data_IF_336279341814
#
_entry.id   IF_336279341814
#
_cell.length_a   1.000
_cell.length_b   1.000
_cell.length_c   1.000
_cell.angle_alpha   90.00
_cell.angle_beta   90.00
_cell.angle_gamma   90.00
#
_symmetry.space_group_name_H-M   'P 1'
#
loop_
_entity.id
_entity.type
_entity.pdbx_description
1 polymer ?
#
# COMPACT_ATOMS: atom_id res chain seq x y z
N UNK A 1 26.23 132.63 -50.49
CA UNK A 1 25.80 131.32 -50.59
C UNK A 1 24.68 131.26 -51.76
N UNK A 2 25.09 130.24 -52.26
CA UNK A 2 24.80 129.29 -53.84
C UNK A 2 23.78 128.71 -54.00
N UNK A 3 22.45 128.91 -54.51
CA UNK A 3 21.27 127.91 -54.01
C UNK A 3 21.77 126.34 -54.29
N UNK A 4 22.92 125.90 -54.86
CA UNK A 4 23.43 124.28 -54.80
C UNK A 4 23.76 124.15 -53.26
N UNK A 5 24.28 124.88 -52.63
CA UNK A 5 25.17 124.75 -51.46
C UNK A 5 23.79 124.45 -50.27
N UNK A 6 22.76 124.99 -50.59
CA UNK A 6 21.79 124.40 -49.80
C UNK A 6 21.05 123.46 -50.14
N UNK A 7 21.35 122.91 -51.00
CA UNK A 7 20.58 121.95 -52.08
C UNK A 7 21.03 120.46 -51.64
N UNK A 8 23.10 120.92 -52.10
CA UNK A 8 23.41 119.64 -51.22
C UNK A 8 23.74 119.45 -49.94
N UNK A 9 23.18 120.71 -49.14
CA UNK A 9 23.02 120.78 -47.63
C UNK A 9 21.44 119.92 -46.82
N UNK A 10 20.85 119.68 -48.19
CA UNK A 10 19.14 118.95 -47.57
C UNK A 10 19.59 117.17 -47.68
N UNK A 11 20.62 117.30 -49.29
CA UNK A 11 21.01 115.97 -49.52
C UNK A 11 21.48 115.24 -48.83
N UNK A 12 22.74 115.93 -48.33
CA UNK A 12 23.48 115.51 -46.96
C UNK A 12 22.73 114.79 -45.88
N UNK A 13 21.78 115.69 -45.17
CA UNK A 13 20.68 115.47 -43.99
C UNK A 13 20.04 114.07 -44.61
N UNK A 14 19.62 113.95 -45.55
CA UNK A 14 18.52 112.65 -46.38
C UNK A 14 19.48 111.60 -46.11
N UNK A 15 20.77 111.62 -47.34
CA UNK A 15 21.35 110.58 -46.75
C UNK A 15 22.35 110.43 -45.51
N UNK A 16 21.97 111.13 -44.76
CA UNK A 16 22.43 110.47 -42.89
C UNK A 16 21.57 109.91 -42.74
N UNK A 17 20.23 110.39 -42.58
CA UNK A 17 18.52 109.80 -42.57
C UNK A 17 18.50 108.37 -43.02
N UNK A 18 18.81 108.31 -44.33
CA UNK A 18 19.02 106.77 -44.59
C UNK A 18 19.98 106.15 -43.97
N UNK A 19 21.03 106.06 -43.73
CA UNK A 19 22.26 105.84 -43.14
C UNK A 19 21.79 104.85 -42.07
N UNK A 20 21.61 106.13 -41.17
CA UNK A 20 20.67 105.52 -39.67
C UNK A 20 20.13 104.69 -39.69
N UNK A 21 18.99 104.64 -40.73
CA UNK A 21 17.90 103.41 -40.60
C UNK A 21 18.08 102.57 -41.13
N UNK A 22 19.25 102.12 -42.17
CA UNK A 22 20.26 101.16 -42.62
C UNK A 22 20.90 100.32 -41.24
N UNK A 23 21.31 101.04 -40.70
CA UNK A 23 22.27 100.88 -39.09
C UNK A 23 21.26 100.32 -38.54
N UNK A 24 19.89 100.71 -37.93
CA UNK A 24 18.74 100.11 -37.73
C UNK A 24 18.78 99.00 -37.65
N UNK A 25 18.31 98.62 -39.43
CA UNK A 25 17.67 97.72 -40.08
C UNK A 25 18.70 96.34 -40.04
N UNK A 26 20.10 97.00 -40.12
CA UNK A 26 21.28 95.72 -39.92
C UNK A 26 21.29 95.61 -38.54
N UNK A 27 21.24 96.62 -37.21
CA UNK A 27 21.10 96.02 -36.18
C UNK A 27 20.43 95.08 -35.89
N UNK A 28 19.02 95.20 -36.36
CA UNK A 28 17.58 94.23 -36.27
C UNK A 28 17.95 92.95 -36.95
N UNK A 29 18.83 92.78 -37.91
CA UNK A 29 18.70 91.43 -38.91
C UNK A 29 19.65 90.84 -38.32
N UNK A 30 20.67 91.79 -37.54
CA UNK A 30 21.47 90.90 -36.79
C UNK A 30 21.40 90.24 -35.24
N UNK A 31 20.82 91.15 -35.00
CA UNK A 31 19.87 90.64 -33.83
C UNK A 31 19.20 88.74 -34.09
N UNK A 32 18.03 89.29 -34.66
CA UNK A 32 17.54 88.09 -35.22
C UNK A 32 18.20 87.09 -35.86
N UNK A 33 19.64 86.82 -37.07
CA UNK A 33 20.14 85.84 -37.29
C UNK A 33 20.79 85.61 -36.30
N UNK A 34 21.47 86.45 -34.75
CA UNK A 34 21.86 85.64 -33.63
C UNK A 34 20.75 84.96 -33.00
N UNK A 35 19.50 85.38 -32.68
CA UNK A 35 18.72 83.98 -32.69
C UNK A 35 18.35 83.07 -32.85
N UNK A 36 18.22 83.48 -34.35
CA UNK A 36 18.20 81.88 -35.54
C UNK A 36 19.40 80.99 -35.49
N UNK A 37 20.17 81.62 -35.01
CA UNK A 37 21.83 80.47 -34.87
C UNK A 37 21.78 79.98 -33.66
N UNK A 38 20.98 80.69 -32.63
CA UNK A 38 21.19 79.81 -31.23
C UNK A 38 20.02 78.94 -31.14
N UNK A 39 18.74 79.27 -32.07
CA UNK A 39 17.49 77.63 -32.34
C UNK A 39 17.96 77.02 -33.04
N UNK A 40 18.51 77.12 -34.32
CA UNK A 40 19.71 75.99 -35.20
C UNK A 40 20.42 75.67 -34.33
N UNK A 41 20.91 75.60 -33.25
CA UNK A 41 21.96 74.90 -32.18
C UNK A 41 21.09 74.05 -31.57
N UNK A 42 20.18 74.88 -30.78
CA UNK A 42 19.49 73.83 -29.81
C UNK A 42 18.49 72.80 -30.30
N UNK A 43 18.08 73.06 -31.89
CA UNK A 43 17.36 71.82 -32.75
C UNK A 43 18.30 70.82 -33.36
N UNK A 44 19.63 71.07 -32.88
CA UNK A 44 20.71 70.37 -32.94
C UNK A 44 21.16 69.06 -31.67
N UNK A 45 21.32 69.74 -31.22
CA UNK A 45 21.34 69.38 -29.35
C UNK A 45 20.08 68.49 -28.86
N UNK A 46 18.92 69.33 -29.27
CA UNK A 46 17.61 68.33 -28.72
C UNK A 46 17.92 66.75 -29.78
N UNK A 47 17.96 67.14 -31.02
CA UNK A 47 18.03 65.96 -32.14
C UNK A 47 19.19 64.96 -31.59
N UNK A 48 20.41 65.27 -31.56
CA UNK A 48 21.45 64.27 -30.82
C UNK A 48 20.90 63.51 -29.81
N UNK A 49 20.40 64.51 -28.43
CA UNK A 49 19.83 63.55 -27.00
C UNK A 49 18.63 62.53 -27.66
N UNK A 50 17.69 62.84 -28.84
CA UNK A 50 16.16 62.47 -29.31
C UNK A 50 17.71 60.68 -30.19
N UNK A 51 18.03 61.18 -30.51
CA UNK A 51 18.89 59.78 -31.13
C UNK A 51 19.46 59.25 -30.53
N UNK A 52 20.23 59.63 -29.48
CA UNK A 52 20.86 58.73 -28.53
C UNK A 52 19.85 57.87 -27.52
N UNK A 53 19.12 58.44 -26.92
CA UNK A 53 17.79 58.17 -26.19
C UNK A 53 17.14 57.04 -26.83
N UNK A 54 17.11 57.19 -28.46
CA UNK A 54 16.17 56.10 -28.88
C UNK A 54 17.05 54.77 -29.54
N UNK A 55 18.64 55.04 -29.33
CA UNK A 55 19.60 54.29 -29.60
C UNK A 55 19.83 53.49 -27.96
N UNK A 56 19.35 53.91 -27.23
CA UNK A 56 19.20 53.24 -25.72
C UNK A 56 17.63 52.02 -25.66
N UNK A 57 17.05 52.81 -26.30
CA UNK A 57 15.45 52.03 -25.76
C UNK A 57 15.56 50.92 -26.76
N UNK A 58 16.29 50.80 -28.07
CA UNK A 58 16.66 50.26 -29.19
C UNK A 58 17.77 48.94 -28.66
N UNK A 59 18.78 49.59 -27.70
CA UNK A 59 19.68 48.11 -26.90
C UNK A 59 19.09 47.47 -25.43
N UNK A 60 17.95 47.92 -25.15
CA UNK A 60 17.44 47.78 -23.80
C UNK A 60 16.40 46.37 -24.30
N UNK A 61 15.74 47.47 -25.46
CA UNK A 61 14.53 46.01 -25.69
C UNK A 61 15.23 44.51 -26.25
N UNK A 62 16.23 45.21 -27.06
CA UNK A 62 16.88 44.13 -27.48
C UNK A 62 17.40 43.12 -26.56
N UNK A 63 18.31 43.47 -25.49
CA UNK A 63 18.42 42.86 -24.48
C UNK A 63 17.25 42.36 -23.54
N UNK A 64 16.58 42.64 -23.65
CA UNK A 64 15.04 41.97 -23.13
C UNK A 64 14.38 41.13 -24.00
N UNK A 65 14.60 41.15 -25.62
CA UNK A 65 14.04 40.03 -26.62
C UNK A 65 15.44 38.98 -26.37
N UNK A 66 16.13 39.06 -25.90
CA UNK A 66 17.47 38.49 -25.94
C UNK A 66 17.32 37.55 -24.69
N UNK A 67 17.07 38.03 -23.55
CA UNK A 67 16.20 37.51 -22.40
C UNK A 67 15.30 36.79 -22.43
N UNK A 68 14.20 37.12 -22.87
CA UNK A 68 13.15 36.25 -23.65
C UNK A 68 12.97 35.23 -24.53
N UNK A 69 14.14 35.43 -24.91
CA UNK A 69 14.07 34.26 -26.09
C UNK A 69 15.00 33.06 -25.72
N UNK A 70 15.78 33.01 -24.53
CA UNK A 70 16.78 32.49 -23.66
C UNK A 70 15.61 31.66 -22.76
N UNK A 71 14.75 32.42 -22.14
CA UNK A 71 13.76 32.00 -21.25
C UNK A 71 12.56 31.25 -21.73
N UNK A 72 12.49 31.37 -22.96
CA UNK A 72 11.22 30.65 -23.98
C UNK A 72 12.44 29.04 -23.84
N UNK A 73 13.58 29.22 -24.55
CA UNK A 73 14.48 28.12 -24.76
C UNK A 73 14.45 27.13 -23.40
N UNK A 74 14.52 27.93 -22.41
CA UNK A 74 14.68 26.95 -20.68
C UNK A 74 13.06 26.20 -20.31
N UNK A 75 12.11 26.96 -20.64
CA UNK A 75 10.78 26.29 -20.70
C UNK A 75 10.48 25.16 -21.49
N UNK A 76 11.32 25.15 -22.68
CA UNK A 76 10.80 24.04 -24.09
C UNK A 76 11.84 23.06 -23.31
N UNK A 77 12.83 22.85 -22.69
CA UNK A 77 13.79 22.19 -22.14
C UNK A 77 13.08 21.36 -21.28
N UNK A 78 13.17 22.31 -20.33
CA UNK A 78 12.26 21.77 -18.83
C UNK A 78 11.32 20.80 -19.09
N UNK A 79 9.88 21.32 -19.96
CA UNK A 79 8.93 20.76 -20.27
C UNK A 79 9.46 19.31 -21.07
N UNK A 80 10.50 19.22 -22.28
CA UNK A 80 11.11 18.18 -22.69
C UNK A 80 11.43 17.07 -21.35
N UNK A 81 12.19 17.28 -20.46
CA UNK A 81 12.39 17.02 -19.06
C UNK A 81 10.98 16.42 -18.23
N UNK A 82 10.35 17.14 -18.20
CA UNK A 82 8.74 16.47 -17.86
C UNK A 82 8.11 16.10 -18.47
N UNK A 83 8.22 15.62 -19.53
CA UNK A 83 7.82 14.77 -20.67
C UNK A 83 8.32 13.46 -20.35
N UNK A 84 9.60 13.27 -20.28
CA UNK A 84 10.16 12.28 -20.41
C UNK A 84 10.01 11.80 -18.63
N UNK A 85 9.89 12.17 -17.60
CA UNK A 85 9.36 12.14 -16.57
C UNK A 85 7.96 11.09 -16.16
N UNK A 86 7.02 11.93 -17.18
CA UNK A 86 5.52 11.12 -17.34
C UNK A 86 5.80 9.93 -18.30
N UNK A 87 6.76 9.95 -19.12
CA UNK A 87 6.69 8.44 -20.27
C UNK A 87 7.66 7.58 -18.70
N UNK A 88 8.74 7.55 -18.11
CA UNK A 88 8.78 7.36 -17.19
C UNK A 88 7.75 6.49 -16.34
N UNK A 89 7.29 7.31 -15.57
CA UNK A 89 6.31 6.68 -14.87
C UNK A 89 5.33 6.00 -15.24
N UNK A 90 4.85 6.27 -16.12
CA UNK A 90 3.64 5.32 -16.92
C UNK A 90 4.06 4.12 -17.69
N UNK A 91 5.87 3.99 -17.75
CA UNK A 91 6.16 2.70 -18.77
C UNK A 91 6.59 1.94 -17.23
N UNK A 92 6.95 2.43 -15.81
CA UNK A 92 7.06 2.11 -14.63
C UNK A 92 5.59 1.56 -13.56
N UNK A 93 4.58 2.34 -14.06
CA UNK A 93 3.55 1.65 -13.61
C UNK A 93 2.70 0.33 -14.31
N UNK A 94 3.00 0.46 -15.54
CA UNK A 94 2.19 -0.52 -16.71
C UNK A 94 3.33 -1.74 -16.20
N UNK A 95 4.90 -1.29 -15.76
CA UNK A 95 5.55 -2.90 -15.58
C UNK A 95 5.08 -3.31 -14.02
N UNK A 96 5.07 -2.58 -13.10
CA UNK A 96 4.46 -2.78 -11.85
C UNK A 96 3.28 -3.39 -11.94
N UNK A 97 2.35 -2.92 -12.73
CA UNK A 97 0.91 -3.32 -12.62
C UNK A 97 1.14 -5.08 -13.15
N UNK A 98 1.58 -5.19 -14.51
CA UNK A 98 1.70 -6.33 -14.60
C UNK A 98 2.49 -7.18 -14.26
N UNK A 99 3.88 -7.18 -13.40
CA UNK A 99 4.56 -7.93 -12.94
C UNK A 99 3.22 -8.24 -11.52
N UNK A 100 2.78 -7.44 -10.88
CA UNK A 100 1.63 -8.12 -9.92
C UNK A 100 0.53 -9.23 -10.38
N UNK A 101 0.13 -8.90 -11.50
CA UNK A 101 -0.58 -9.45 -11.76
C UNK A 101 -0.36 -10.65 -12.50
N UNK A 102 0.73 -11.05 -12.81
CA UNK A 102 1.29 -12.31 -13.10
C UNK A 102 1.89 -13.11 -11.77
N UNK A 103 2.74 -12.19 -11.10
CA UNK A 103 2.60 -12.82 -9.48
C UNK A 103 1.17 -13.51 -9.05
N UNK A 104 0.11 -12.80 -9.15
CA UNK A 104 -1.17 -13.19 -8.62
C UNK A 104 -1.99 -14.34 -9.54
N UNK A 105 -1.82 -14.34 -10.83
CA UNK A 105 -1.53 -15.05 -12.00
C UNK A 105 -0.80 -16.69 -11.17
N UNK A 106 0.80 -16.39 -11.06
CA UNK A 106 1.65 -17.34 -10.52
C UNK A 106 0.85 -18.10 -9.03
N UNK A 107 0.85 -17.12 -8.48
CA UNK A 107 0.43 -17.93 -6.72
C UNK A 107 -1.14 -18.72 -6.90
N UNK A 108 -1.88 -18.32 -7.44
CA UNK A 108 -3.34 -18.54 -7.56
C UNK A 108 -3.06 -20.24 -8.08
N UNK A 109 -2.29 -19.99 -9.45
CA UNK A 109 -2.15 -21.38 -10.56
C UNK A 109 -1.57 -22.55 -9.35
N UNK A 110 -0.44 -21.96 -8.80
CA UNK A 110 0.24 -22.48 -7.42
C UNK A 110 -0.66 -23.23 -6.35
N UNK A 111 -1.63 -22.11 -5.73
CA UNK A 111 -2.78 -22.38 -4.81
C UNK A 111 -3.50 -23.97 -5.45
N UNK A 112 -4.32 -23.71 -6.39
CA UNK A 112 -4.84 -24.44 -6.85
C UNK A 112 -3.92 -25.99 -7.40
N UNK A 113 -2.86 -26.03 -7.60
CA UNK A 113 -2.19 -27.37 -7.45
C UNK A 113 -1.70 -27.75 -6.36
N UNK A 114 -1.37 -27.06 -5.48
CA UNK A 114 -1.45 -27.58 -4.26
C UNK A 114 -2.81 -28.03 -3.42
N UNK A 115 -3.81 -27.66 -3.85
CA UNK A 115 -4.90 -27.83 -3.16
C UNK A 115 -5.71 -29.50 -3.77
N UNK A 116 -5.55 -29.40 -5.19
CA UNK A 116 -5.65 -30.86 -5.97
C UNK A 116 -4.74 -32.08 -5.55
N UNK A 117 -3.21 -31.55 -4.95
CA UNK A 117 -2.66 -32.86 -4.26
C UNK A 117 -3.38 -32.76 -2.64
N UNK A 118 -3.50 -31.71 -2.36
CA UNK A 118 -4.23 -32.64 -0.70
C UNK A 118 -5.50 -32.70 -0.95
N UNK A 119 -6.57 -32.63 -1.77
CA UNK A 119 -7.70 -33.20 -1.90
C UNK A 119 -7.46 -34.68 -2.32
N UNK A 120 -6.48 -35.33 -3.52
CA UNK A 120 -5.93 -35.94 -3.65
C UNK A 120 -5.27 -37.52 -1.94
N UNK A 121 -4.28 -36.16 -1.59
CA UNK A 121 -4.14 -36.80 -0.03
C UNK A 121 -5.30 -37.46 1.03
N UNK A 122 -6.37 -36.30 0.52
CA UNK A 122 -7.30 -36.49 1.61
C UNK A 122 -8.13 -38.16 0.96
N UNK A 123 -8.20 -38.12 -0.01
CA UNK A 123 -8.58 -38.91 -0.65
C UNK A 123 -8.50 -40.49 -0.74
N UNK A 124 -7.04 -40.40 -0.51
CA UNK A 124 -5.92 -41.70 -0.09
C UNK A 124 -6.19 -42.02 1.41
N UNK A 125 -6.05 -41.46 2.04
CA UNK A 125 -5.99 -41.30 3.51
C UNK A 125 -7.77 -41.80 3.99
N UNK A 126 -8.76 -41.55 3.40
CA UNK A 126 -10.21 -41.34 3.59
C UNK A 126 -10.13 -42.72 3.13
N UNK A 127 -9.89 -43.27 1.96
CA UNK A 127 -9.97 -44.58 1.86
C UNK A 127 -9.21 -45.66 2.33
N UNK A 128 -7.53 -45.66 2.91
CA UNK A 128 -7.38 -46.40 3.50
C UNK A 128 -7.89 -46.58 5.15
N UNK A 129 -8.03 -45.56 5.94
CA UNK A 129 -9.74 -45.85 6.93
C UNK A 129 -10.23 -46.54 6.86
N UNK A 130 -11.14 -46.03 5.25
CA UNK A 130 -12.53 -47.21 5.27
C UNK A 130 -12.12 -48.58 5.22
N UNK A 131 -11.22 -48.69 4.62
CA UNK A 131 -10.31 -50.07 4.37
C UNK A 131 -9.63 -50.64 5.65
N UNK A 132 -9.39 -50.00 6.44
CA UNK A 132 -8.58 -50.39 7.76
C UNK A 132 -9.70 -50.57 8.70
N UNK A 133 -10.98 -49.46 9.11
CA UNK A 133 -11.83 -49.58 10.13
C UNK A 133 -12.60 -50.60 9.34
N UNK A 134 -13.33 -50.81 7.93
CA UNK A 134 -13.60 -52.24 7.90
C UNK A 134 -13.47 -53.57 7.89
N UNK A 135 -11.57 -53.74 8.04
CA UNK A 135 -11.28 -55.02 8.60
C UNK A 135 -11.31 -54.83 10.18
N UNK A 136 -10.92 -53.94 10.86
CA UNK A 136 -10.94 -53.97 11.82
C UNK A 136 -12.59 -54.30 12.76
N UNK A 137 -13.52 -53.46 12.20
CA UNK A 137 -14.99 -53.91 12.62
C UNK A 137 -15.44 -55.45 12.66
N UNK A 138 -14.78 -56.21 11.07
CA UNK A 138 -14.90 -57.68 10.94
C UNK A 138 -14.30 -58.50 11.99
N UNK A 139 -13.22 -57.73 12.49
CA UNK A 139 -12.26 -58.36 13.82
C UNK A 139 -12.95 -58.18 15.13
N UNK A 140 -13.78 -57.10 15.44
CA UNK A 140 -14.34 -56.53 16.34
C UNK A 140 -16.10 -57.34 16.42
N UNK A 141 -16.73 -57.77 15.07
CA UNK A 141 -17.78 -58.73 15.34
C UNK A 141 -17.23 -59.57 15.65
N UNK A 142 -15.71 -60.47 15.08
CA UNK A 142 -15.80 -61.75 15.53
C UNK A 142 -15.56 -62.43 16.99
N UNK A 143 -14.35 -61.11 17.53
CA UNK A 143 -14.11 -61.17 19.19
C UNK A 143 -15.43 -61.21 19.80
N UNK A 144 -16.08 -59.63 19.77
CA UNK A 144 -18.01 -59.96 19.85
C UNK A 144 -18.32 -61.13 20.06
N UNK A 145 -18.58 -62.65 19.55
CA UNK A 145 -18.91 -63.66 18.80
C UNK A 145 -17.91 -64.31 19.88
N UNK A 146 -17.10 -64.49 19.59
CA UNK A 146 -16.16 -65.07 20.35
C UNK A 146 -16.75 -64.95 22.20
N UNK A 147 -16.53 -63.92 22.82
CA UNK A 147 -16.84 -63.50 24.29
C UNK A 147 -18.27 -63.65 24.27
N UNK A 148 -19.16 -63.44 23.81
CA UNK A 148 -20.70 -64.23 23.86
C UNK A 148 -20.82 -65.53 23.67
N UNK A 149 -19.88 -66.63 22.99
CA UNK A 149 -20.12 -67.98 22.77
C UNK A 149 -19.38 -68.54 23.72
N UNK A 150 -18.54 -68.06 24.49
CA UNK A 150 -17.76 -68.25 25.94
C UNK A 150 -18.85 -68.91 26.61
N UNK A 151 -18.08 -69.74 27.83
CA UNK A 151 -19.83 -70.21 28.15
C UNK A 151 -19.91 -69.27 29.50
N UNK A 152 -20.86 -68.61 29.52
CA UNK A 152 -21.72 -67.65 30.44
C UNK A 152 -21.93 -68.81 31.80
N UNK A 153 -21.08 -68.65 32.74
CA UNK A 153 -20.70 -69.42 33.81
C UNK A 153 -22.21 -69.58 34.73
N UNK A 154 -23.50 -69.75 34.74
CA UNK A 154 -24.32 -69.58 34.88
C UNK A 154 -24.32 -71.55 36.05
N UNK A 155 -24.98 -70.88 36.95
CA UNK A 155 -24.19 -71.81 38.36
C UNK A 155 -25.08 -73.51 37.97
N UNK A 156 -23.92 -73.73 37.76
CA UNK A 156 -23.92 -75.89 38.44
C UNK A 156 -22.57 -76.10 39.52
N UNK A 157 -23.36 -76.65 40.51
CA UNK A 157 -22.62 -77.09 42.22
C UNK A 157 -22.10 -78.48 41.34
N UNK A 158 -21.15 -78.64 41.00
CA UNK A 158 -20.35 -80.07 40.55
C UNK A 158 -18.67 -79.84 40.59
N UNK A 159 -18.17 -79.84 41.99
CA UNK A 159 -16.42 -79.91 41.51
C UNK A 159 -15.83 -80.40 40.58
N UNK A 160 -15.31 -79.85 39.64
CA UNK A 160 -13.84 -79.61 38.91
C UNK A 160 -13.40 -78.60 38.68
N UNK A 161 -12.07 -78.51 38.53
CA UNK A 161 -10.96 -77.37 38.08
C UNK A 161 -11.40 -76.40 37.03
N UNK A 162 -11.59 -74.97 37.26
CA UNK A 162 -12.26 -73.88 36.00
C UNK A 162 -10.33 -74.11 35.74
N UNK A 163 -10.74 -74.30 33.95
CA UNK A 163 -9.48 -74.60 33.15
C UNK A 163 -8.70 -73.80 32.95
N UNK A 164 -7.58 -74.05 33.48
CA UNK A 164 -6.47 -72.63 33.55
C UNK A 164 -6.08 -72.01 32.19
N UNK A 165 -6.35 -73.08 31.21
CA UNK A 165 -6.16 -72.09 29.40
C UNK A 165 -7.30 -71.79 29.40
N UNK A 166 -8.32 -71.47 29.71
CA UNK A 166 -9.66 -70.96 28.86
C UNK A 166 -10.13 -69.47 29.85
N UNK A 167 -9.80 -69.69 30.79
CA UNK A 167 -9.53 -68.43 31.37
C UNK A 167 -8.40 -67.18 30.78
N UNK A 168 -7.50 -67.91 30.29
CA UNK A 168 -6.02 -67.44 30.53
C UNK A 168 -6.43 -66.80 28.17
N UNK A 169 -7.58 -67.54 27.74
CA UNK A 169 -7.91 -67.07 26.31
C UNK A 169 -8.95 -66.21 26.33
N UNK A 170 -9.98 -66.47 27.53
CA UNK A 170 -10.84 -65.05 27.05
C UNK A 170 -10.43 -64.01 27.31
N UNK A 171 -9.47 -63.66 28.22
CA UNK A 171 -8.69 -62.28 29.13
C UNK A 171 -8.00 -61.76 27.43
N UNK A 172 -7.23 -62.69 26.70
CA UNK A 172 -7.09 -62.16 25.56
C UNK A 172 -7.73 -61.85 24.64
N UNK A 173 -8.61 -62.39 24.76
CA UNK A 173 -9.61 -61.50 23.63
C UNK A 173 -10.41 -60.28 24.35
N UNK A 174 -9.95 -60.54 24.97
CA UNK A 174 -10.86 -59.04 26.27
C UNK A 174 -9.75 -57.65 25.84
N UNK A 175 -8.43 -58.10 26.07
CA UNK A 175 -7.21 -57.26 25.61
C UNK A 175 -7.20 -56.54 24.47
N UNK A 176 -7.38 -57.70 23.40
CA UNK A 176 -7.60 -57.48 22.01
C UNK A 176 -9.02 -56.75 21.67
N UNK A 177 -9.52 -57.19 22.31
CA UNK A 177 -11.04 -56.23 21.92
C UNK A 177 -11.04 -54.08 22.62
N UNK A 178 -10.36 -54.70 23.16
CA UNK A 178 -10.15 -52.82 23.79
C UNK A 178 -8.58 -52.45 23.00
N UNK A 179 -8.22 -53.16 22.77
CA UNK A 179 -6.74 -52.51 22.07
C UNK A 179 -7.25 -51.92 20.35
N UNK A 180 -8.57 -52.98 19.89
CA UNK A 180 -9.11 -52.80 18.86
C UNK A 180 -10.08 -51.56 18.57
N UNK A 181 -11.13 -51.46 20.02
CA UNK A 181 -11.66 -50.24 20.28
C UNK A 181 -10.70 -49.39 20.48
N UNK A 182 -10.03 -48.90 20.99
CA UNK A 182 -9.57 -47.80 21.18
C UNK A 182 -8.83 -47.24 19.57
N UNK A 183 -8.07 -47.77 19.03
CA UNK A 183 -7.37 -47.99 17.30
C UNK A 183 -9.12 -47.29 16.73
N UNK A 184 -9.93 -47.91 17.16
CA UNK A 184 -10.93 -47.65 16.06
C UNK A 184 -11.91 -46.30 16.46
N UNK A 185 -11.79 -45.78 18.00
CA UNK A 185 -12.11 -44.53 18.65
C UNK A 185 -11.17 -43.24 17.62
N UNK A 186 -9.89 -43.86 18.11
CA UNK A 186 -8.77 -42.82 17.60
C UNK A 186 -9.00 -42.49 16.01
N UNK A 187 -9.08 -43.02 15.15
CA UNK A 187 -9.38 -43.82 14.08
C UNK A 187 -10.35 -42.48 13.40
N UNK A 188 -11.95 -42.93 13.80
CA UNK A 188 -12.98 -41.74 14.07
C UNK A 188 -12.63 -40.56 14.69
N UNK A 189 -11.85 -40.00 15.58
CA UNK A 189 -11.96 -38.87 15.63
C UNK A 189 -10.36 -38.12 15.03
N UNK A 190 -9.30 -38.74 14.17
CA UNK A 190 -8.92 -38.08 12.92
C UNK A 190 -9.92 -37.80 11.77
N UNK A 191 -10.85 -39.06 11.34
CA UNK A 191 -11.63 -38.76 10.14
C UNK A 191 -12.50 -37.66 11.01
N UNK A 192 -13.08 -37.38 11.85
CA UNK A 192 -13.35 -36.11 12.28
C UNK A 192 -13.16 -34.98 12.38
N UNK A 193 -11.93 -34.78 12.50
CA UNK A 193 -10.92 -33.70 12.74
C UNK A 193 -10.82 -33.07 11.09
N UNK A 194 -10.05 -34.68 9.96
CA UNK A 194 -10.43 -33.95 8.77
C UNK A 194 -11.43 -33.25 7.64
N UNK A 195 -12.43 -34.24 8.55
CA UNK A 195 -13.90 -33.63 8.31
C UNK A 195 -14.30 -32.17 8.52
N UNK A 196 -13.80 -31.92 9.87
CA UNK A 196 -14.16 -30.45 10.30
C UNK A 196 -12.95 -29.89 9.61
N UNK A 197 -11.72 -29.96 9.25
CA UNK A 197 -10.76 -28.85 8.43
C UNK A 197 -11.20 -29.21 6.89
N UNK A 198 -11.75 -30.03 6.72
CA UNK A 198 -12.34 -29.85 4.97
C UNK A 198 -13.85 -28.99 4.89
N UNK A 199 -14.43 -28.31 6.17
CA UNK A 199 -15.66 -27.50 5.75
C UNK A 199 -15.28 -25.98 6.33
N UNK A 200 -14.13 -26.07 6.61
CA UNK A 200 -13.74 -24.70 7.80
C UNK A 200 -14.07 -23.27 6.75
N UNK A 201 -13.86 -23.14 5.27
CA UNK A 201 -14.86 -22.13 4.77
C UNK A 201 -15.40 -22.84 3.59
N UNK A 202 -16.61 -22.50 3.23
CA UNK A 202 -17.85 -22.82 2.31
C UNK A 202 -17.56 -22.03 0.97
N UNK A 203 -16.70 -21.34 0.98
CA UNK A 203 -16.75 -20.13 -0.03
C UNK A 203 -15.98 -20.79 -1.07
N UNK A 204 -16.67 -20.98 -2.27
CA UNK A 204 -16.99 -21.22 -3.86
C UNK A 204 -15.56 -21.91 -4.71
N UNK A 205 -14.92 -22.23 -3.81
CA UNK A 205 -13.52 -22.88 -4.19
C UNK A 205 -14.32 -24.42 -4.47
N UNK A 206 -14.91 -24.83 -5.78
CA UNK A 206 -15.52 -25.99 -5.72
C UNK A 206 -14.25 -26.98 -6.10
N UNK A 207 -13.45 -27.34 -5.12
CA UNK A 207 -12.01 -27.86 -5.29
C UNK A 207 -12.48 -29.57 -6.72
N UNK A 208 -11.56 -29.94 -7.01
CA UNK A 208 -12.04 -31.28 -7.92
C UNK A 208 -12.30 -32.44 -7.19
N UNK A 209 -12.94 -33.39 -7.35
CA UNK A 209 -13.44 -34.55 -6.45
C UNK A 209 -14.08 -34.18 -5.32
N UNK A 210 -14.44 -33.33 -4.83
CA UNK A 210 -15.50 -33.32 -3.50
C UNK A 210 -16.16 -34.18 -3.36
N UNK A 211 -17.03 -34.56 -4.67
CA UNK A 211 -17.71 -35.80 -4.48
C UNK A 211 -17.23 -36.85 -4.18
N UNK A 212 -16.11 -37.32 -4.34
CA UNK A 212 -15.15 -38.80 -4.22
C UNK A 212 -15.48 -38.14 -2.64
N UNK A 213 -15.03 -37.17 -1.51
CA UNK A 213 -14.54 -37.28 -0.35
C UNK A 213 -15.45 -37.10 0.31
N UNK A 214 -17.29 -37.02 -0.36
CA UNK A 214 -18.48 -36.86 0.33
C UNK A 214 -18.58 -38.37 0.22
N UNK A 215 -18.49 -39.09 -0.86
CA UNK A 215 -18.95 -40.82 -0.88
C UNK A 215 -18.10 -41.58 0.04
N UNK A 216 -16.74 -41.12 0.86
CA UNK A 216 -15.92 -41.66 1.88
C UNK A 216 -16.45 -41.43 2.91
N UNK A 217 -16.64 -39.80 3.17
CA UNK A 217 -17.53 -39.58 4.54
C UNK A 217 -18.39 -40.67 4.79
N UNK A 218 -19.30 -40.55 3.68
CA UNK A 218 -20.50 -41.10 4.38
C UNK A 218 -20.57 -42.53 4.07
N UNK A 219 -19.87 -43.27 3.74
CA UNK A 219 -18.99 -44.30 3.63
C UNK A 219 -17.93 -44.76 5.62
N UNK A 220 -17.38 -44.12 5.65
CA UNK A 220 -17.39 -43.86 7.14
C UNK A 220 -18.16 -43.39 7.81
N UNK A 221 -19.30 -43.28 7.90
CA UNK A 221 -20.45 -42.63 8.70
C UNK A 221 -20.98 -43.88 8.96
N UNK A 222 -21.43 -44.84 7.87
CA UNK A 222 -21.91 -46.04 7.70
C UNK A 222 -21.17 -46.67 8.65
N UNK A 223 -20.17 -46.85 8.63
CA UNK A 223 -18.89 -48.04 9.35
C UNK A 223 -19.17 -47.65 10.62
N UNK A 224 -19.10 -46.48 11.45
CA UNK A 224 -18.99 -46.19 12.22
C UNK A 224 -20.66 -46.27 13.05
N UNK A 225 -22.05 -46.31 12.25
CA UNK A 225 -23.20 -46.59 12.43
C UNK A 225 -23.26 -48.16 12.61
N UNK A 226 -22.15 -48.80 11.97
CA UNK A 226 -22.62 -50.28 12.19
C UNK A 226 -21.44 -50.99 13.83
N UNK A 227 -20.40 -49.70 14.06
CA UNK A 227 -19.93 -50.19 14.82
C UNK A 227 -20.67 -49.56 16.64
N UNK A 228 -21.60 -48.57 16.17
CA UNK A 228 -22.30 -48.23 17.46
C UNK A 228 -23.29 -49.04 17.70
N UNK A 229 -23.49 -49.97 16.72
CA UNK A 229 -25.09 -50.92 16.96
C UNK A 229 -24.39 -52.39 17.48
N UNK A 230 -22.92 -52.61 17.64
CA UNK A 230 -22.48 -53.74 18.38
C UNK A 230 -22.67 -53.49 19.66
N UNK A 231 -23.30 -53.86 20.49
CA UNK A 231 -23.87 -54.16 21.81
C UNK A 231 -22.52 -54.84 22.76
N UNK A 232 -21.37 -53.59 22.83
CA UNK A 232 -20.04 -53.84 23.61
C UNK A 232 -20.33 -54.93 24.41
N UNK A 233 -19.12 -56.12 24.64
CA UNK A 233 -19.13 -56.74 25.72
C UNK A 233 -18.98 -56.43 27.23
N UNK A 234 -19.78 -57.50 27.93
CA UNK A 234 -19.11 -57.15 29.20
C UNK A 234 -17.83 -58.00 30.15
N UNK A 235 -16.94 -56.97 29.83
CA UNK A 235 -15.74 -57.33 29.93
C UNK A 235 -14.98 -57.49 31.53
N UNK A 236 -14.50 -58.77 32.07
CA UNK A 236 -14.11 -59.01 33.28
C UNK A 236 -13.01 -58.17 33.53
N UNK A 237 -12.07 -57.88 32.94
CA UNK A 237 -10.52 -56.96 33.02
C UNK A 237 -11.45 -55.74 33.41
N UNK A 238 -12.47 -55.17 32.76
CA UNK A 238 -12.77 -53.36 33.29
C UNK A 238 -13.78 -53.37 34.71
N UNK A 239 -13.93 -54.85 35.10
CA UNK A 239 -15.04 -54.73 36.49
C UNK A 239 -14.10 -55.85 37.51
N UNK A 240 -13.03 -55.57 38.21
CA UNK A 240 -12.55 -56.04 39.25
C UNK A 240 -13.74 -56.44 40.42
N UNK A 241 -14.14 -57.97 40.49
CA UNK A 241 -14.61 -58.40 41.26
C UNK A 241 -14.20 -58.60 42.15
N UNK A 242 -14.95 -57.63 43.43
CA UNK A 242 -15.33 -57.40 44.87
C UNK A 242 -15.54 -58.76 45.91
N UNK A 243 -15.11 -59.49 45.66
CA UNK A 243 -14.97 -61.10 47.45
C UNK A 243 -13.86 -60.92 48.31
N UNK A 244 -13.57 -60.71 49.61
CA UNK A 244 -14.87 -61.08 50.43
C UNK A 244 -14.14 -60.09 51.57
N UNK A 245 -15.39 -59.76 52.81
CA UNK A 245 -14.92 -58.70 53.84
C UNK A 245 -15.04 -60.34 54.85
N UNK A 246 -13.93 -60.13 55.67
CA UNK A 246 -14.74 -60.22 57.49
C UNK A 246 -12.93 -59.99 58.24
N UNK A 247 -12.81 -60.31 59.74
CA UNK A 247 -13.27 -59.10 60.20
C UNK A 247 -12.29 -58.80 61.50
N UNK A 248 -11.89 -57.59 62.04
CA UNK A 248 -11.75 -57.00 63.18
C UNK A 248 -10.94 -57.31 64.06
N UNK A 249 -9.42 -56.45 64.31
CA UNK A 249 -9.57 -56.20 65.84
C UNK A 249 -7.70 -54.95 65.69
N UNK A 250 -8.42 -53.75 66.08
CA UNK A 250 -7.77 -52.44 66.71
C UNK A 250 -5.96 -52.87 66.11
N UNK A 251 -5.07 -51.30 66.58
CA UNK A 251 -4.20 -51.09 66.28
C UNK A 251 -3.88 -49.91 65.76
N UNK A 252 -3.75 -48.64 66.83
CA UNK A 252 -2.87 -47.40 66.27
C UNK A 252 -1.61 -47.17 66.64
N UNK A 253 -0.70 -46.24 66.15
CA UNK A 253 -1.12 -45.03 65.41
C UNK A 253 -0.72 -45.18 63.80
N UNK A 254 0.12 -43.56 63.37
CA UNK A 254 0.13 -42.26 63.70
C UNK A 254 -0.31 -41.47 62.60
N UNK A 255 0.19 -40.12 62.60
CA UNK A 255 -0.48 -38.69 61.88
C UNK A 255 0.26 -38.25 61.20
N UNK A 256 0.33 -37.91 59.55
CA UNK A 256 0.94 -37.01 58.93
C UNK A 256 1.97 -36.71 58.48
N UNK A 257 2.13 -35.88 57.55
CA UNK A 257 2.25 -34.30 57.30
C UNK A 257 2.27 -34.15 55.87
N UNK A 258 1.50 -33.06 55.26
CA UNK A 258 2.02 -32.55 54.04
C UNK A 258 2.77 -31.23 53.70
N UNK A 259 3.76 -31.16 52.56
CA UNK A 259 4.62 -29.90 53.00
C UNK A 259 4.87 -29.65 51.64
N UNK A 260 4.78 -28.25 51.68
CA UNK A 260 4.70 -27.57 50.20
C UNK A 260 6.29 -26.68 49.78
N UNK A 261 6.43 -26.88 48.86
CA UNK A 261 7.59 -25.68 48.10
C UNK A 261 8.45 -26.47 46.83
N UNK A 262 8.90 -25.34 46.42
CA UNK A 262 9.02 -24.01 46.22
C UNK A 262 9.82 -23.44 45.22
N UNK A 263 9.57 -21.91 44.66
CA UNK A 263 10.19 -21.68 43.59
C UNK A 263 11.01 -20.51 43.50
N UNK A 264 12.95 -20.72 42.95
CA UNK A 264 13.82 -20.13 42.90
C UNK A 264 14.85 -20.42 42.22
N UNK A 265 15.68 -19.96 41.36
CA UNK A 265 15.93 -18.55 41.28
C UNK A 265 16.64 -18.09 39.98
N UNK A 266 16.87 -17.13 39.44
CA UNK A 266 17.27 -16.77 37.96
C UNK A 266 18.65 -17.03 37.97
N UNK A 267 19.39 -16.84 36.73
CA UNK A 267 20.89 -16.51 36.51
C UNK A 267 20.71 -15.34 35.03
N UNK A 268 21.77 -14.58 34.94
CA UNK A 268 21.71 -14.23 34.23
C UNK A 268 23.63 -14.31 33.67
N UNK A 269 24.27 -13.14 32.40
CA UNK A 269 23.83 -12.60 31.96
C UNK A 269 25.11 -11.91 30.84
N UNK A 270 24.61 -11.52 29.48
CA UNK A 270 23.64 -11.47 28.62
C UNK A 270 23.68 -10.96 27.14
N UNK A 271 24.20 -11.58 25.61
CA UNK A 271 25.12 -11.09 24.78
C UNK A 271 23.97 -10.95 23.12
N UNK A 272 24.21 -10.02 22.67
CA UNK A 272 23.61 -9.45 21.02
C UNK A 272 23.43 -10.29 19.85
N UNK A 273 22.45 -10.52 18.90
CA UNK A 273 22.10 -10.44 17.51
C UNK A 273 21.40 -9.52 17.49
N UNK A 274 21.53 -8.65 16.31
CA UNK A 274 20.50 -7.82 15.71
C UNK A 274 19.76 -8.66 14.75
N UNK A 275 18.35 -8.02 14.36
CA UNK A 275 17.52 -8.48 13.64
C UNK A 275 16.12 -7.70 13.35
N UNK A 276 16.38 -7.13 12.23
CA UNK A 276 15.98 -6.23 11.62
C UNK A 276 13.94 -6.49 11.43
N UNK A 277 12.92 -6.16 11.92
CA UNK A 277 11.82 -6.62 11.52
C UNK A 277 10.82 -5.50 10.88
N UNK A 278 10.75 -5.64 9.90
CA UNK A 278 10.14 -4.38 9.15
C UNK A 278 8.64 -5.03 8.91
N UNK A 279 7.89 -4.60 9.93
CA UNK A 279 6.37 -4.61 9.99
C UNK A 279 5.54 -4.10 8.39
N UNK A 280 5.01 -5.02 7.46
CA UNK A 280 4.48 -4.75 6.32
C UNK A 280 3.24 -4.74 6.72
N UNK A 281 2.48 -3.76 6.85
CA UNK A 281 0.77 -4.02 7.31
C UNK A 281 -0.14 -4.24 6.08
N UNK A 282 -0.68 -5.36 6.31
CA UNK A 282 -1.37 -5.79 5.03
C UNK A 282 -2.89 -5.36 4.85
N UNK A 283 -3.07 -3.88 4.62
CA UNK A 283 -4.42 -3.71 4.32
C UNK A 283 -4.93 -3.67 2.79
N UNK A 284 -6.43 -3.89 2.91
CA UNK A 284 -6.70 -4.77 1.14
C UNK A 284 -7.04 -3.17 0.60
N UNK A 285 -7.03 -3.87 -0.81
CA UNK A 285 -7.58 -3.52 -2.07
C UNK A 285 -8.74 -2.53 -1.56
N UNK A 286 -8.74 -1.34 -2.38
CA UNK A 286 -9.81 -0.42 -3.07
C UNK A 286 -9.92 -0.01 -4.43
N UNK A 287 -10.84 -0.69 -5.05
CA UNK A 287 -10.70 -0.67 -6.84
C UNK A 287 -11.46 0.59 -7.32
N UNK A 288 -10.62 1.78 -6.79
CA UNK A 288 -11.06 3.23 -7.92
C UNK A 288 -10.61 3.27 -9.20
N UNK A 289 -11.56 3.00 -9.91
CA UNK A 289 -11.66 3.58 -11.30
C UNK A 289 -11.37 4.92 -11.12
N UNK A 290 -10.47 4.95 -12.21
CA UNK A 290 -10.06 6.53 -12.83
C UNK A 290 -10.77 7.23 -13.21
N UNK A 291 -11.49 7.89 -12.62
CA UNK A 291 -12.62 9.31 -12.83
C UNK A 291 -11.91 10.31 -13.60
N UNK A 292 -11.96 10.99 -14.41
CA UNK A 292 -11.22 11.85 -15.15
C UNK A 292 -10.88 13.21 -14.41
N UNK A 293 -9.56 13.23 -14.44
CA UNK A 293 -9.08 14.40 -12.95
C UNK A 293 -9.08 15.67 -14.14
N UNK A 294 -9.62 16.19 -14.11
CA UNK A 294 -10.24 17.36 -15.01
C UNK A 294 -9.44 18.57 -13.69
N UNK A 295 -7.89 19.27 -14.16
CA UNK A 295 -7.39 19.87 -13.59
C UNK A 295 -7.42 21.38 -13.02
N UNK A 296 -8.06 21.71 -12.13
CA UNK A 296 -9.01 22.96 -12.24
C UNK A 296 -7.51 24.06 -11.78
N UNK A 297 -6.87 24.40 -12.97
CA UNK A 297 -5.86 25.76 -13.39
C UNK A 297 -7.35 27.02 -12.80
N UNK A 298 -7.34 27.06 -11.80
CA UNK A 298 -8.17 28.26 -11.54
C UNK A 298 -7.95 29.08 -9.96
N UNK A 299 -7.09 28.47 -9.56
CA UNK A 299 -7.20 29.11 -7.49
C UNK A 299 -5.85 29.52 -7.67
N UNK A 300 -4.90 29.89 -8.26
CA UNK A 300 -3.42 29.77 -7.83
C UNK A 300 -3.04 31.48 -8.19
N UNK A 301 -3.97 32.42 -9.14
CA UNK A 301 -3.08 33.36 -9.41
C UNK A 301 -3.66 34.24 -8.91
N UNK A 302 -3.72 34.76 -7.75
CA UNK A 302 -3.72 35.89 -6.40
C UNK A 302 -2.90 36.49 -5.79
N UNK A 303 -1.81 35.32 -5.31
CA UNK A 303 -1.27 36.13 -3.88
C UNK A 303 0.29 36.61 -4.22
N UNK A 304 0.23 37.29 -5.87
CA UNK A 304 1.61 37.36 -6.24
C UNK A 304 1.30 39.13 -6.77
N UNK A 305 0.34 39.42 -6.63
CA UNK A 305 -0.40 40.95 -7.41
C UNK A 305 -0.62 42.05 -6.05
N UNK A 306 0.96 42.13 -5.46
CA UNK A 306 1.14 43.40 -4.40
C UNK A 306 2.15 43.95 -4.42
N UNK A 307 3.33 43.49 -5.35
CA UNK A 307 4.65 43.78 -5.76
C UNK A 307 4.63 45.36 -6.49
N UNK A 308 4.03 46.28 -5.75
CA UNK A 308 4.10 47.79 -5.82
C UNK A 308 5.01 48.29 -7.26
N UNK A 309 4.22 48.12 -8.51
CA UNK A 309 4.47 48.86 -9.43
C UNK A 309 3.20 49.85 -9.33
N UNK A 310 3.30 51.20 -8.99
CA UNK A 310 2.78 52.15 -8.51
C UNK A 310 3.28 53.79 -8.27
N UNK A 311 4.30 54.15 -8.26
CA UNK A 311 4.87 55.85 -7.92
C UNK A 311 5.58 56.07 -9.08
N UNK A 312 4.88 57.00 -9.92
CA UNK A 312 6.17 57.32 -11.39
C UNK A 312 6.03 58.71 -11.39
N UNK A 313 7.27 58.95 -11.05
CA UNK A 313 7.95 60.52 -10.74
C UNK A 313 7.78 61.62 -11.43
N UNK A 314 6.74 60.96 -12.54
CA UNK A 314 6.80 62.35 -13.76
C UNK A 314 5.91 63.40 -13.40
N UNK A 315 5.31 63.47 -12.08
CA UNK A 315 4.24 64.32 -12.27
C UNK A 315 4.38 66.13 -11.76
N UNK A 316 6.11 65.56 -11.26
CA UNK A 316 6.08 66.63 -10.93
C UNK A 316 7.02 67.60 -11.56
N UNK A 317 7.90 67.37 -12.02
CA UNK A 317 8.03 67.91 -13.42
C UNK A 317 7.32 68.89 -14.36
N UNK A 318 5.70 68.39 -14.15
CA UNK A 318 4.79 68.58 -14.85
C UNK A 318 4.52 70.20 -14.34
N UNK A 319 4.54 70.06 -12.66
CA UNK A 319 4.18 71.14 -11.73
C UNK A 319 5.52 72.02 -12.24
N UNK A 320 6.97 71.98 -11.98
CA UNK A 320 7.39 73.08 -12.47
C UNK A 320 7.40 73.50 -13.62
N UNK A 321 7.00 72.79 -14.29
CA UNK A 321 6.86 73.56 -15.82
C UNK A 321 5.72 74.67 -15.86
N UNK A 322 4.87 74.21 -15.07
CA UNK A 322 3.50 74.91 -14.69
C UNK A 322 3.61 76.37 -13.71
N UNK A 323 4.52 76.42 -12.99
CA UNK A 323 5.36 77.06 -12.13
C UNK A 323 6.14 78.37 -13.01
N UNK A 324 6.39 78.41 -14.26
CA UNK A 324 7.20 79.84 -14.94
C UNK A 324 6.91 80.19 -16.01
N UNK A 325 5.11 80.16 -15.85
CA UNK A 325 4.50 80.57 -16.78
C UNK A 325 3.84 81.76 -16.47
#
# INVERSE_FOLDING_TARGET
>A
MSQLEKELEVEIKELEKQKETLEEELKKVNGSLTGVRLHLKNAREEREQFDEASNQILVHLKSKEDELSRSVFSYRMEADVVNMWIGFLENTWTLQTSYIEDKEKQVNGELERYGDYLVNLVIQLLSAYKEGLGVSLASIKETVEYLRQSPRSEKSPSMNEQNPKENKSKRRYEEEYLDLESKFLMTLSTVEAIKKQFYIQPEDTFRKDHEKVEKLFAALEKIKSEFDSIQRPGLEIETPTQKSQNPLTNGYPISSSSVSGKASKNFREDEVTDGSSIKVEKTSNTTSKPEKLEFDYEKAERDHLTDEIGDWESDELEKEFRAIL
#
